data_IF_881169777982
#
_entry.id   IF_881169777982
#
_cell.length_a   1.000
_cell.length_b   1.000
_cell.length_c   1.000
_cell.angle_alpha   90.00
_cell.angle_beta   90.00
_cell.angle_gamma   90.00
#
_symmetry.space_group_name_H-M   'P 1'
#
loop_
_entity.id
_entity.type
_entity.pdbx_description
1 polymer ?
#
# COMPACT_ATOMS: atom_id res chain seq x y z
N UNK A 1 -15.49 13.56 -7.10
CA UNK A 1 -14.63 12.51 -7.65
C UNK A 1 -13.29 12.87 -7.90
N UNK A 2 -12.99 13.74 -8.59
CA UNK A 2 -11.55 13.73 -9.12
C UNK A 2 -10.58 14.41 -7.86
N UNK A 3 -10.92 14.86 -7.25
CA UNK A 3 -9.72 15.92 -6.03
C UNK A 3 -9.90 14.71 -5.59
N UNK A 4 -10.69 13.57 -4.92
CA UNK A 4 -10.38 12.34 -4.00
C UNK A 4 -9.69 11.33 -5.19
N UNK A 5 -10.03 11.20 -5.88
CA UNK A 5 -8.68 10.31 -6.90
C UNK A 5 -7.20 10.45 -7.09
N UNK A 6 -7.02 11.82 -6.94
CA UNK A 6 -5.91 13.25 -6.83
C UNK A 6 -4.80 12.93 -5.58
N UNK A 7 -6.36 12.90 -4.78
CA UNK A 7 -5.52 12.61 -3.37
C UNK A 7 -5.17 10.97 -2.73
N UNK A 8 -5.95 10.54 -3.45
CA UNK A 8 -5.17 8.70 -2.78
C UNK A 8 -4.12 8.68 -3.82
N UNK A 9 -4.48 8.87 -5.21
CA UNK A 9 -2.88 8.90 -6.39
C UNK A 9 -1.54 9.47 -5.64
N UNK A 10 -1.81 10.35 -4.36
CA UNK A 10 -0.64 11.19 -3.77
C UNK A 10 -0.12 10.44 -2.66
N UNK A 11 -1.52 9.92 -2.01
CA UNK A 11 -1.15 8.80 -0.73
C UNK A 11 -0.62 7.55 -1.48
N UNK A 12 -0.87 6.94 -2.11
CA UNK A 12 -0.70 6.04 -2.64
C UNK A 12 0.90 5.90 -3.55
N UNK A 13 1.12 7.15 -3.80
CA UNK A 13 2.35 6.76 -4.47
C UNK A 13 3.54 7.22 -3.60
N UNK A 14 3.10 7.98 -2.61
CA UNK A 14 4.25 8.39 -1.42
C UNK A 14 4.17 7.44 0.01
N UNK A 15 2.94 6.93 0.15
CA UNK A 15 2.58 6.07 1.57
C UNK A 15 2.92 4.59 1.27
N UNK A 16 2.08 4.11 0.30
CA UNK A 16 2.56 2.80 0.01
C UNK A 16 3.88 2.33 -0.70
N UNK A 17 4.18 2.76 -1.38
CA UNK A 17 5.86 2.38 -2.17
C UNK A 17 6.93 2.58 -0.99
N UNK A 18 6.82 3.91 -0.36
CA UNK A 18 7.49 3.51 0.98
C UNK A 18 7.45 2.83 2.16
N UNK A 19 6.00 2.33 2.25
CA UNK A 19 5.62 1.07 2.99
C UNK A 19 7.10 0.17 3.24
N UNK A 20 7.07 -0.17 2.06
CA UNK A 20 8.73 -1.62 2.27
C UNK A 20 9.98 -1.32 3.06
N UNK A 21 10.32 -0.09 1.96
CA UNK A 21 11.69 0.54 2.60
C UNK A 21 11.44 1.06 4.13
N UNK A 22 11.09 1.36 4.57
CA UNK A 22 10.08 2.03 6.00
C UNK A 22 10.58 0.56 6.90
N UNK A 23 9.46 -0.75 6.37
CA UNK A 23 9.83 -1.97 7.30
C UNK A 23 11.24 -2.78 7.36
N UNK A 24 11.93 -2.91 6.08
CA UNK A 24 13.53 -3.06 5.93
C UNK A 24 14.13 -2.48 6.60
N UNK A 25 13.84 -0.74 6.90
CA UNK A 25 14.92 -0.27 7.29
C UNK A 25 14.74 -0.32 8.83
N UNK A 26 13.81 -0.75 9.48
CA UNK A 26 13.18 -0.93 10.58
C UNK A 26 13.77 -1.97 11.31
N UNK A 27 13.65 -3.03 10.27
CA UNK A 27 14.25 -4.74 10.33
C UNK A 27 15.64 -4.66 10.82
N UNK A 28 16.32 -3.64 9.54
CA UNK A 28 18.00 -3.77 9.91
C UNK A 28 18.65 -2.77 10.68
N UNK A 29 18.10 -1.57 11.54
CA UNK A 29 17.69 -1.37 12.60
C UNK A 29 17.65 -2.28 13.81
N UNK A 30 16.78 -2.77 13.94
CA UNK A 30 16.77 -3.72 15.07
C UNK A 30 17.55 -5.08 14.92
N UNK A 31 18.28 -5.72 13.76
CA UNK A 31 19.50 -6.27 13.81
C UNK A 31 20.70 -5.68 14.10
N UNK A 32 21.16 -4.30 13.63
CA UNK A 32 22.48 -3.72 14.27
C UNK A 32 22.45 -3.44 15.46
N UNK A 33 21.09 -2.91 15.66
CA UNK A 33 21.27 -1.64 17.18
C UNK A 33 20.71 -2.69 18.42
N UNK A 34 20.35 -4.27 18.35
CA UNK A 34 19.45 -4.83 19.40
C UNK A 34 19.10 -4.01 20.42
N UNK A 35 17.65 -3.57 20.79
CA UNK A 35 17.00 -2.74 21.39
C UNK A 35 17.95 -0.96 21.98
N UNK A 36 18.60 -0.67 21.23
CA UNK A 36 18.95 0.86 21.35
C UNK A 36 17.74 1.50 21.73
N UNK A 37 17.04 1.14 19.97
CA UNK A 37 15.75 2.49 19.97
C UNK A 37 14.79 1.28 20.06
N UNK A 38 13.40 2.86 20.36
CA UNK A 38 12.25 2.01 20.42
C UNK A 38 11.39 1.80 19.29
N UNK A 39 12.05 0.71 18.39
CA UNK A 39 11.43 -0.19 17.18
C UNK A 39 10.61 -0.30 16.65
N UNK A 40 9.80 -1.09 18.09
CA UNK A 40 8.45 -1.41 18.59
C UNK A 40 7.28 -0.80 17.99
N UNK A 41 7.84 0.61 18.95
CA UNK A 41 6.78 1.97 18.83
C UNK A 41 6.42 2.52 17.47
N UNK A 42 7.71 2.45 16.60
CA UNK A 42 7.64 3.00 15.44
C UNK A 42 6.74 2.00 14.30
N UNK A 43 7.20 0.85 14.77
CA UNK A 43 6.31 -0.32 13.94
C UNK A 43 4.92 -0.63 14.48
N UNK A 44 4.46 -0.20 15.87
CA UNK A 44 2.39 0.46 15.93
C UNK A 44 2.08 1.41 15.14
N UNK A 45 3.34 2.57 15.32
CA UNK A 45 2.02 3.31 14.69
C UNK A 45 2.30 3.20 12.94
N UNK A 46 3.33 2.97 12.73
CA UNK A 46 3.12 2.45 11.11
C UNK A 46 1.79 1.40 10.76
N UNK A 47 2.05 0.45 11.70
CA UNK A 47 0.63 -0.32 11.69
C UNK A 47 -0.79 0.22 11.79
N UNK A 48 -0.44 1.04 12.60
CA UNK A 48 -2.33 1.99 12.94
C UNK A 48 -2.62 3.06 11.29
N UNK A 49 -0.84 3.25 10.91
CA UNK A 49 -1.22 4.21 9.85
C UNK A 49 -1.68 3.06 8.71
N UNK A 50 -1.60 2.04 8.43
CA UNK A 50 -1.73 1.11 7.45
C UNK A 50 -3.51 0.73 7.78
N UNK A 51 -4.05 0.18 8.70
CA UNK A 51 -5.12 0.02 9.22
C UNK A 51 -5.88 1.52 8.33
N UNK A 52 -5.31 2.76 9.24
CA UNK A 52 -6.21 3.70 8.89
C UNK A 52 -6.39 3.86 7.05
N UNK A 53 -5.65 3.72 6.17
CA UNK A 53 -5.02 4.21 5.03
C UNK A 53 -6.66 2.82 4.71
N UNK A 54 -6.26 1.60 5.11
CA UNK A 54 -7.35 0.57 4.45
C UNK A 54 -8.29 0.98 4.37
N UNK A 55 -8.78 0.76 5.64
CA UNK A 55 -10.10 1.27 6.18
C UNK A 55 -10.60 2.57 4.95
N UNK A 56 -10.20 3.52 5.33
CA UNK A 56 -10.31 5.21 4.29
C UNK A 56 -10.74 4.62 2.89
N UNK A 57 -9.84 3.77 1.81
CA UNK A 57 -10.05 4.02 0.78
C UNK A 57 -11.32 2.55 0.72
N UNK A 58 -11.02 1.39 1.33
CA UNK A 58 -11.91 0.41 1.23
C UNK A 58 -13.71 1.30 1.34
N UNK A 59 -13.55 2.50 2.47
CA UNK A 59 -14.87 2.48 2.73
C UNK A 59 -15.89 3.54 1.60
N UNK A 60 -14.46 4.59 0.94
CA UNK A 60 -15.14 4.98 -0.58
C UNK A 60 -15.52 4.12 -1.33
N UNK A 61 -14.51 2.95 -1.67
CA UNK A 61 -14.81 2.00 -2.39
C UNK A 61 -16.29 1.37 -2.80
N UNK A 62 -16.74 1.16 -1.18
CA UNK A 62 -17.84 0.66 -0.93
C UNK A 62 -19.13 1.69 -1.12
N UNK A 63 -18.95 3.29 -1.17
CA UNK A 63 -19.76 4.11 -1.15
C UNK A 63 -19.67 4.80 -3.28
N UNK A 64 -18.56 4.40 -3.17
CA UNK A 64 -18.69 4.69 -5.00
C UNK A 64 -19.72 3.17 -5.50
N UNK A 65 -19.40 2.17 -4.78
CA UNK A 65 -20.63 1.33 -4.99
C UNK A 65 -22.18 1.33 -5.13
N UNK A 66 -22.53 1.80 -4.14
CA UNK A 66 -23.66 2.29 -3.41
C UNK A 66 -24.29 3.79 -4.20
N UNK A 67 -23.61 4.57 -4.71
CA UNK A 67 -23.83 5.55 -4.75
C UNK A 67 -24.01 5.91 -6.47
N UNK A 68 -23.59 4.98 -7.48
CA UNK A 68 -23.42 5.00 -8.81
C UNK A 68 -24.89 4.65 -9.53
N UNK A 69 -25.27 6.01 -9.71
CA UNK A 69 -26.69 6.37 -10.55
C UNK A 69 -27.14 5.17 -11.66
N UNK A 70 -26.11 4.84 -12.30
CA UNK A 70 -26.64 3.51 -13.54
C UNK A 70 -25.74 2.57 -12.59
N UNK A 71 -25.82 1.69 -11.85
CA UNK A 71 -25.00 0.51 -11.84
C UNK A 71 -25.50 -0.08 -12.62
N UNK A 72 -24.35 -0.49 -13.76
CA UNK A 72 -24.32 -1.90 -14.68
C UNK A 72 -24.56 -2.74 -12.83
N UNK A 73 -25.31 -3.11 -12.30
CA UNK A 73 -25.49 -4.07 -11.50
C UNK A 73 -24.63 -5.63 -11.85
N UNK A 74 -24.37 -5.63 -13.24
CA UNK A 74 -23.87 -6.61 -14.20
C UNK A 74 -22.24 -6.06 -14.24
N UNK A 75 -21.90 -4.72 -14.07
CA UNK A 75 -20.08 -4.86 -14.22
C UNK A 75 -19.50 -5.47 -12.57
N UNK A 76 -20.14 -5.14 -11.43
CA UNK A 76 -20.00 -5.56 -9.88
C UNK A 76 -20.22 -7.35 -10.28
N UNK A 77 -21.30 -7.76 -10.25
CA UNK A 77 -21.57 -8.88 -10.06
C UNK A 77 -20.47 -9.28 -11.31
N UNK A 78 -20.45 -9.22 -12.85
CA UNK A 78 -19.13 -9.79 -13.57
C UNK A 78 -17.94 -9.53 -13.10
N UNK A 79 -17.40 -8.22 -12.16
CA UNK A 79 -16.26 -8.47 -11.54
C UNK A 79 -15.86 -9.53 -10.56
N UNK A 80 -17.19 -9.91 -9.65
CA UNK A 80 -16.96 -11.11 -8.28
C UNK A 80 -17.10 -12.19 -9.06
N UNK A 81 -18.08 -12.46 -10.29
CA UNK A 81 -18.46 -13.75 -10.95
C UNK A 81 -18.17 -13.92 -12.38
N UNK A 82 -17.50 -13.33 -12.95
CA UNK A 82 -16.81 -13.57 -13.98
C UNK A 82 -15.71 -14.10 -14.46
N UNK A 83 -15.05 -14.23 -15.45
CA UNK A 83 -13.82 -14.85 -16.13
C UNK A 83 -12.35 -14.36 -15.18
N UNK A 84 -12.47 -13.19 -14.61
CA UNK A 84 -11.33 -12.59 -13.60
C UNK A 84 -11.81 -12.30 -12.19
N UNK A 85 -12.82 -13.25 -11.55
CA UNK A 85 -13.42 -13.60 -9.92
C UNK A 85 -12.13 -13.56 -9.70
N UNK A 86 -11.15 -14.71 -10.14
CA UNK A 86 -10.26 -14.90 -9.15
C UNK A 86 -9.61 -13.99 -8.67
N UNK A 87 -9.08 -12.75 -10.13
CA UNK A 87 -8.39 -11.60 -9.78
C UNK A 87 -9.42 -10.82 -9.00
N UNK A 88 -10.17 -10.43 -9.01
CA UNK A 88 -10.89 -9.54 -8.11
C UNK A 88 -10.85 -10.16 -6.18
N UNK A 89 -11.27 -11.51 -6.26
CA UNK A 89 -10.62 -11.80 -4.96
C UNK A 89 -9.56 -11.82 -4.48
N UNK A 90 -8.21 -11.83 -4.81
CA UNK A 90 -7.14 -11.99 -5.12
C UNK A 90 -6.94 -10.46 -4.11
N UNK A 91 -7.11 -9.47 -5.20
CA UNK A 91 -7.09 -7.96 -5.25
C UNK A 91 -8.03 -7.86 -3.47
N UNK A 92 -9.10 -8.27 -3.24
CA UNK A 92 -9.56 -8.05 -2.28
C UNK A 92 -9.15 -8.80 -0.99
N UNK A 93 -8.68 -9.92 -1.22
CA UNK A 93 -7.49 -10.67 0.00
C UNK A 93 -6.70 -9.64 0.53
N UNK A 94 -5.71 -9.52 -0.19
CA UNK A 94 -4.47 -8.51 -0.25
C UNK A 94 -4.89 -7.01 -0.10
N UNK A 95 -5.59 -6.30 -0.46
CA UNK A 95 -6.06 -5.40 0.00
C UNK A 95 -6.47 -4.98 0.93
N UNK A 96 -7.06 -5.74 1.78
CA UNK A 96 -8.14 -5.62 2.45
C UNK A 96 -8.04 -6.47 3.85
N UNK A 97 -8.41 -7.89 3.64
CA UNK A 97 -8.22 -9.00 4.33
C UNK A 97 -6.68 -8.76 5.11
N UNK A 98 -5.65 -9.20 4.27
CA UNK A 98 -3.81 -8.79 4.62
C UNK A 98 -3.87 -7.94 5.63
N UNK A 99 -3.93 -6.43 5.62
CA UNK A 99 -3.79 -5.31 6.05
C UNK A 99 -4.79 -5.40 7.34
N UNK A 100 -6.24 -5.73 7.57
CA UNK A 100 -7.10 -5.86 8.78
C UNK A 100 -6.47 -6.71 9.62
N UNK A 101 -5.11 -8.07 9.20
CA UNK A 101 -5.55 -8.92 9.82
C UNK A 101 -3.75 -8.40 11.16
N UNK A 102 -3.21 -7.15 11.03
CA UNK A 102 -2.71 -6.21 11.78
C UNK A 102 -3.97 -6.11 12.91
N UNK A 103 -4.69 -6.06 13.14
CA UNK A 103 -5.50 -5.50 14.09
C UNK A 103 -5.48 -6.63 16.15
N UNK A 104 -4.42 -7.93 14.73
CA UNK A 104 -3.78 -9.19 15.63
C UNK A 104 -2.75 -8.56 16.32
N UNK A 105 -2.63 -8.00 17.57
CA UNK A 105 -1.58 -7.36 18.09
C UNK A 105 -0.14 -8.80 17.97
N UNK A 106 -0.53 -9.66 18.39
CA UNK A 106 0.27 -11.22 18.10
C UNK A 106 1.06 -11.56 16.73
N UNK A 107 0.52 -11.05 15.54
CA UNK A 107 0.95 -11.02 14.44
C UNK A 107 1.55 -9.51 14.24
N UNK A 108 1.12 -8.76 14.14
CA UNK A 108 1.76 -7.21 13.74
C UNK A 108 2.80 -7.06 15.08
N UNK A 109 3.00 -7.60 16.00
CA UNK A 109 4.44 -7.84 16.57
C UNK A 109 5.49 -7.98 15.69
N UNK A 110 5.34 -9.29 14.54
CA UNK A 110 6.60 -10.07 13.67
C UNK A 110 6.64 -8.85 12.98
N UNK A 111 8.04 -8.19 12.97
CA UNK A 111 8.58 -7.61 11.51
C UNK A 111 8.31 -8.25 10.53
N UNK A 112 8.58 -9.58 10.19
CA UNK A 112 8.59 -10.15 8.64
C UNK A 112 7.20 -10.52 8.60
N UNK A 113 6.43 -10.42 9.51
CA UNK A 113 4.73 -10.82 9.19
C UNK A 113 4.42 -9.12 8.68
N UNK A 114 4.54 -8.03 9.31
CA UNK A 114 4.18 -6.99 8.69
C UNK A 114 5.12 -7.19 7.31
N UNK A 115 5.81 -7.29 6.84
CA UNK A 115 6.65 -6.93 5.90
C UNK A 115 6.27 -7.77 4.51
N UNK A 116 5.59 -9.15 5.09
CA UNK A 116 4.83 -9.78 3.96
C UNK A 116 3.16 -9.06 3.76
N UNK A 117 2.60 -8.67 5.06
CA UNK A 117 1.67 -7.86 4.49
C UNK A 117 1.90 -6.53 3.81
N UNK A 118 2.67 -5.49 4.09
CA UNK A 118 2.87 -4.73 3.14
C UNK A 118 3.24 -5.00 1.72
N UNK A 119 4.01 -6.05 1.53
CA UNK A 119 4.25 -6.89 -0.19
C UNK A 119 2.89 -7.28 -0.31
N UNK A 120 1.73 -7.94 0.22
CA UNK A 120 0.57 -8.20 -0.21
C UNK A 120 -0.22 -6.95 -0.37
N UNK A 121 -0.62 -5.70 0.71
CA UNK A 121 -0.74 -4.72 0.24
C UNK A 121 -0.56 -3.89 -1.60
N UNK A 122 0.87 -3.61 -1.75
CA UNK A 122 1.81 -3.96 -3.03
C UNK A 122 1.01 -4.11 -4.43
N UNK A 123 1.10 -5.60 -3.93
CA UNK A 123 0.52 -6.69 -5.21
C UNK A 123 -1.19 -6.45 -4.91
N UNK A 124 -1.57 -6.16 -3.88
CA UNK A 124 -3.24 -6.16 -3.95
C UNK A 124 -3.26 -4.49 -4.93
N UNK A 125 -2.86 -3.57 -5.05
CA UNK A 125 -2.93 -2.33 -5.92
C UNK A 125 -2.73 -2.48 -7.71
N UNK A 126 -1.70 -3.39 -7.38
CA UNK A 126 -1.19 -3.74 -8.82
C UNK A 126 -2.64 -4.77 -9.81
N UNK A 127 -2.53 -5.79 -8.85
CA UNK A 127 -4.54 -6.60 -9.01
C UNK A 127 -5.41 -5.30 -9.31
N UNK A 128 -5.55 -4.75 -8.09
CA UNK A 128 -6.62 -3.60 -8.17
C UNK A 128 -6.48 -3.17 -10.10
N UNK A 129 -5.53 -2.06 -10.30
CA UNK A 129 -5.26 -1.85 -11.48
C UNK A 129 -5.54 -2.38 -12.56
N UNK A 130 -4.98 -4.07 -12.50
CA UNK A 130 -5.08 -4.87 -13.44
C UNK A 130 -6.75 -5.46 -13.44
N UNK A 131 -7.54 -5.54 -12.79
CA UNK A 131 -8.70 -5.69 -12.57
C UNK A 131 -9.53 -4.38 -13.57
N UNK A 132 -9.37 -3.05 -12.99
CA UNK A 132 -9.87 -2.25 -13.21
C UNK A 132 -9.75 -2.23 -15.02
N UNK A 133 -8.35 -2.31 -15.47
CA UNK A 133 -8.20 -2.28 -16.56
C UNK A 133 -8.99 -3.62 -17.66
N UNK A 134 -8.61 -4.58 -17.28
CA UNK A 134 -9.11 -5.73 -17.77
C UNK A 134 -10.77 -5.62 -18.11
N UNK A 135 -11.67 -5.30 -16.67
CA UNK A 135 -12.82 -4.97 -17.30
C UNK A 135 -13.49 -3.51 -17.43
N UNK A 136 -12.36 -3.07 -18.05
CA UNK A 136 -12.42 -1.70 -18.64
C UNK A 136 -11.99 -1.54 -20.05
N UNK A 137 -11.38 -2.73 -20.64
CA UNK A 137 -10.83 -2.67 -21.56
C UNK A 137 -11.89 -3.30 -22.52
N UNK A 138 -12.53 -2.48 -23.71
CA UNK A 138 -12.83 -2.55 -24.98
C UNK A 138 -12.14 -2.00 -25.38
N UNK A 139 -10.98 -2.31 -26.45
CA UNK A 139 -10.02 -1.73 -27.11
C UNK A 139 -9.06 -0.05 -27.05
N UNK A 140 -8.20 -0.53 -26.82
CA UNK A 140 -7.41 0.07 -27.86
C UNK A 140 -5.95 -0.30 -27.33
N UNK A 141 -5.25 -0.46 -27.83
CA UNK A 141 -3.28 -0.87 -28.08
C UNK A 141 -2.81 0.33 -29.27
N UNK A 142 -2.05 1.16 -28.87
CA UNK A 142 -1.34 1.68 -29.61
C UNK A 142 -0.06 1.48 -28.59
N UNK A 143 1.30 0.82 -28.88
CA UNK A 143 2.32 1.12 -28.94
C UNK A 143 3.62 1.69 -29.51
N UNK A 144 4.24 2.26 -28.30
CA UNK A 144 5.19 3.44 -29.35
C UNK A 144 6.45 3.36 -28.50
N UNK A 145 7.13 2.57 -28.60
CA UNK A 145 8.91 2.61 -28.29
C UNK A 145 9.95 3.47 -28.20
N UNK A 146 9.93 3.38 -26.51
CA UNK A 146 10.86 4.62 -25.76
C UNK A 146 11.30 3.47 -24.43
N UNK A 147 12.00 2.58 -24.96
CA UNK A 147 13.01 1.95 -24.04
C UNK A 147 13.96 2.21 -23.38
N UNK A 148 14.47 2.85 -23.81
CA UNK A 148 16.07 3.54 -22.63
C UNK A 148 15.33 4.92 -21.55
N UNK A 149 15.40 5.65 -22.08
CA UNK A 149 14.72 6.72 -20.88
C UNK A 149 13.66 6.40 -20.16
N UNK A 150 12.71 4.89 -19.79
CA UNK A 150 11.84 4.35 -19.40
C UNK A 150 12.86 3.75 -18.07
N UNK A 151 14.02 3.06 -18.33
CA UNK A 151 14.93 2.48 -17.50
C UNK A 151 15.58 3.39 -16.81
N UNK A 152 15.97 4.48 -17.09
CA UNK A 152 16.74 5.25 -16.33
C UNK A 152 15.46 6.02 -15.52
N UNK A 153 14.21 6.53 -15.29
CA UNK A 153 13.09 6.67 -14.76
C UNK A 153 12.68 5.74 -13.89
N UNK A 154 12.89 4.42 -14.13
CA UNK A 154 12.62 3.60 -13.11
C UNK A 154 13.85 3.02 -12.44
N UNK A 155 14.74 3.40 -12.11
CA UNK A 155 15.90 3.44 -11.60
C UNK A 155 15.56 4.32 -10.57
N UNK A 156 15.71 5.46 -11.31
CA UNK A 156 15.52 6.81 -10.44
C UNK A 156 14.31 7.03 -9.76
N UNK A 157 13.13 6.44 -10.17
CA UNK A 157 11.65 6.40 -9.21
C UNK A 157 11.90 5.10 -7.93
N UNK A 158 12.51 4.30 -8.37
CA UNK A 158 12.96 3.30 -7.10
C UNK A 158 13.85 3.91 -6.10
N UNK A 159 14.94 4.75 -6.46
CA UNK A 159 16.15 4.99 -5.98
C UNK A 159 15.42 6.24 -4.76
N UNK A 160 14.63 7.20 -5.41
CA UNK A 160 13.66 8.09 -5.01
C UNK A 160 12.56 7.36 -3.51
N UNK A 161 12.06 6.21 -4.41
CA UNK A 161 10.99 5.62 -2.90
C UNK A 161 12.27 5.23 -1.61
N UNK A 162 12.93 4.62 -2.17
CA UNK A 162 13.94 4.13 -1.27
C UNK A 162 14.44 5.27 0.11
N UNK A 163 15.17 6.22 -1.12
CA UNK A 163 15.51 7.42 0.30
C UNK A 163 14.30 8.30 0.94
N UNK A 164 13.17 7.80 0.28
CA UNK A 164 11.96 8.60 1.58
C UNK A 164 11.74 7.65 1.91
N UNK A 165 11.65 6.42 2.01
CA UNK A 165 11.50 5.59 3.32
C UNK A 165 12.60 5.06 4.53
N UNK A 166 13.72 5.54 3.84
CA UNK A 166 15.24 5.52 4.84
C UNK A 166 14.67 7.43 5.79
N UNK A 167 14.81 7.78 4.96
CA UNK A 167 14.41 9.34 5.71
C UNK A 167 13.15 9.35 6.58
N UNK A 168 11.65 9.01 6.10
CA UNK A 168 11.01 8.39 6.89
C UNK A 168 11.29 8.14 8.21
N UNK A 169 11.68 6.94 8.17
CA UNK A 169 12.46 6.32 9.15
C UNK A 169 13.09 6.80 10.29
N UNK A 170 14.61 7.08 10.16
CA UNK A 170 15.34 8.25 10.79
C UNK A 170 14.58 9.05 11.58
N UNK A 171 13.41 9.98 10.53
CA UNK A 171 12.70 11.04 11.30
C UNK A 171 11.85 10.45 12.56
N UNK A 172 11.02 9.18 12.25
CA UNK A 172 10.48 8.84 12.90
C UNK A 172 11.02 8.16 14.23
N UNK A 173 11.89 7.43 14.41
CA UNK A 173 12.95 6.80 15.28
C UNK A 173 13.85 8.08 16.05
N UNK A 174 14.05 9.46 15.54
CA UNK A 174 14.08 10.80 15.87
C UNK A 174 13.37 11.03 17.10
N UNK A 175 11.65 11.72 16.61
CA UNK A 175 10.92 11.59 17.11
C UNK A 175 10.32 11.37 18.54
N UNK A 176 10.69 9.80 18.12
CA UNK A 176 10.50 8.90 19.23
C UNK A 176 11.72 9.06 20.41
N UNK A 177 13.08 9.17 20.02
CA UNK A 177 13.89 9.05 21.20
C UNK A 177 13.96 10.57 21.56
N UNK A 178 13.34 11.97 21.20
CA UNK A 178 13.88 13.26 21.75
C UNK A 178 12.30 12.72 22.53
N UNK A 179 11.11 12.13 22.34
CA UNK A 179 9.66 11.76 23.75
C UNK A 179 10.41 11.24 24.49
N UNK A 180 11.01 10.44 24.37
CA UNK A 180 11.90 9.67 25.64
C UNK A 180 12.68 10.09 26.12
N UNK A 181 13.50 11.22 25.73
CA UNK A 181 14.48 11.84 26.41
C UNK A 181 13.61 13.03 27.52
N UNK A 182 12.50 13.44 27.22
CA UNK A 182 11.33 14.54 27.66
C UNK A 182 10.76 14.05 28.84
N UNK A 183 10.74 12.81 28.93
CA UNK A 183 9.97 12.22 30.14
C UNK A 183 10.47 11.47 31.20
#
# INVERSE_FOLDING_TARGET
>A
MELYKRIIEIVDANLINCLIPIILTLIFIELIFKDRFEVKKVLNLIRWTIIFYTIITWTFYLIGMATTEKPDEYAFINRATGVYAWAYWIMFLSALILPLTLFFKKLASKFWYVLLVVFGIKSGMYFERFVIIVTSFHRDYLDGNRNIELIDLFVFGIGMIFLQGIVITILTLGIFEIIKRKR
#
